data_IF_314810532900
#
_entry.id   IF_314810532900
#
_cell.length_a   1.000
_cell.length_b   1.000
_cell.length_c   1.000
_cell.angle_alpha   90.00
_cell.angle_beta   90.00
_cell.angle_gamma   90.00
#
_symmetry.space_group_name_H-M   'P 1'
#
loop_
_entity.id
_entity.type
_entity.pdbx_description
1 polymer ?
#
# COMPACT_ATOMS: atom_id res chain seq x y z
N UNK A 1 61.64 -62.29 21.16
CA UNK A 1 61.24 -62.08 19.93
C UNK A 1 59.80 -61.64 19.63
N UNK A 2 59.54 -60.71 18.66
CA UNK A 2 60.46 -59.38 18.20
C UNK A 2 59.23 -58.96 18.03
N UNK A 3 59.64 -57.27 18.05
CA UNK A 3 59.03 -56.15 17.85
C UNK A 3 58.03 -56.12 16.25
N UNK A 4 57.10 -55.44 16.02
CA UNK A 4 56.64 -54.41 14.86
C UNK A 4 56.13 -53.46 15.35
N UNK A 5 56.25 -52.29 15.00
CA UNK A 5 55.22 -50.94 14.48
C UNK A 5 54.79 -50.74 13.88
N UNK A 6 53.09 -50.12 14.14
CA UNK A 6 52.96 -48.84 13.39
C UNK A 6 51.85 -48.19 13.82
N UNK A 7 51.84 -46.83 14.06
CA UNK A 7 50.41 -45.95 14.15
C UNK A 7 50.31 -45.38 12.97
N UNK A 8 49.44 -44.66 12.22
CA UNK A 8 48.10 -43.93 12.66
C UNK A 8 46.75 -43.97 12.23
N UNK A 9 46.07 -43.54 12.64
CA UNK A 9 45.98 -41.81 12.48
C UNK A 9 44.72 -41.22 13.19
N UNK A 10 44.12 -40.07 14.02
CA UNK A 10 43.58 -39.40 14.75
C UNK A 10 42.25 -38.99 13.37
N UNK A 11 40.68 -38.84 13.90
CA UNK A 11 40.45 -37.81 13.72
C UNK A 11 39.03 -37.61 14.76
N UNK A 12 39.45 -36.81 15.25
CA UNK A 12 38.33 -35.94 15.82
C UNK A 12 37.43 -35.18 15.42
N UNK A 13 35.87 -35.70 15.13
CA UNK A 13 34.99 -35.04 14.62
C UNK A 13 34.13 -34.38 15.75
N UNK A 14 34.44 -32.99 15.63
CA UNK A 14 33.82 -31.56 16.42
C UNK A 14 32.88 -31.61 15.72
N UNK A 15 31.46 -31.91 15.92
CA UNK A 15 30.53 -31.87 15.55
C UNK A 15 29.98 -29.87 16.17
N UNK A 16 29.91 -28.99 14.88
CA UNK A 16 30.24 -27.70 15.15
C UNK A 16 27.92 -28.02 14.78
N UNK A 17 27.36 -27.25 16.36
CA UNK A 17 26.03 -27.14 15.89
C UNK A 17 25.78 -25.58 15.29
N UNK A 18 25.25 -25.52 13.87
CA UNK A 18 24.86 -24.33 13.42
C UNK A 18 23.44 -24.02 13.93
N UNK A 19 23.42 -22.91 14.63
CA UNK A 19 22.03 -22.67 14.85
C UNK A 19 21.65 -21.71 14.06
N UNK A 20 20.69 -22.44 13.41
CA UNK A 20 20.00 -21.55 12.15
C UNK A 20 18.48 -21.23 13.13
N UNK A 21 19.19 -19.81 13.26
CA UNK A 21 17.84 -18.78 13.98
C UNK A 21 17.17 -18.13 12.17
N UNK A 22 16.33 -19.08 12.51
CA UNK A 22 14.90 -18.58 11.33
C UNK A 22 14.25 -17.28 11.56
N UNK A 23 15.63 -16.25 11.54
CA UNK A 23 14.49 -14.83 11.36
C UNK A 23 13.39 -15.09 10.19
N UNK A 24 12.23 -15.13 10.72
CA UNK A 24 11.13 -14.90 9.75
C UNK A 24 11.06 -13.50 9.68
N UNK A 25 11.83 -13.05 8.62
CA UNK A 25 11.34 -11.46 8.24
C UNK A 25 9.92 -11.65 7.35
N UNK A 26 9.00 -10.45 8.23
CA UNK A 26 7.58 -10.56 7.90
C UNK A 26 8.29 -9.79 6.91
N UNK A 27 7.51 -10.33 5.16
CA UNK A 27 7.58 -9.64 4.27
C UNK A 27 6.51 -8.68 4.06
N UNK A 28 6.28 -7.60 4.57
CA UNK A 28 5.31 -6.56 4.63
C UNK A 28 5.33 -6.58 3.41
N UNK A 29 3.69 -7.40 2.74
CA UNK A 29 3.11 -7.85 1.07
C UNK A 29 2.95 -6.56 0.39
N UNK A 30 3.66 -5.74 -0.23
CA UNK A 30 4.31 -4.59 -0.82
C UNK A 30 2.49 -4.37 -1.88
N UNK A 31 1.51 -3.81 -1.16
CA UNK A 31 0.30 -4.27 -1.88
C UNK A 31 -0.30 -2.85 -1.93
N UNK A 32 -0.37 -2.59 -3.26
CA UNK A 32 -0.88 -1.47 -3.62
C UNK A 32 -2.45 -1.37 -3.17
N UNK A 33 -2.59 -1.20 -1.96
CA UNK A 33 -3.95 -0.67 -1.55
C UNK A 33 -3.57 0.43 0.13
N UNK A 34 -5.04 0.72 0.19
CA UNK A 34 -4.59 1.72 1.58
C UNK A 34 -4.21 0.84 2.61
N UNK A 35 -3.09 1.35 3.61
CA UNK A 35 -2.26 0.33 4.84
C UNK A 35 -1.29 -0.33 4.47
N UNK A 36 -1.00 -0.53 2.69
CA UNK A 36 -0.28 -1.07 2.05
C UNK A 36 1.29 -0.43 2.10
N UNK A 37 1.99 -0.89 1.66
CA UNK A 37 3.87 -0.59 1.22
C UNK A 37 4.00 -0.09 0.15
N UNK A 38 4.46 1.05 -0.01
CA UNK A 38 5.09 1.62 -1.51
C UNK A 38 6.76 1.25 -1.78
N UNK A 39 6.76 0.27 -2.40
CA UNK A 39 7.93 0.37 -2.71
C UNK A 39 9.02 1.55 -2.83
N UNK A 40 10.43 1.15 -2.23
CA UNK A 40 11.40 2.22 -2.55
C UNK A 40 11.48 2.62 -3.90
N UNK A 41 11.67 3.85 -4.54
CA UNK A 41 12.22 4.17 -5.65
C UNK A 41 13.24 3.79 -6.35
N UNK A 42 13.00 2.88 -7.40
CA UNK A 42 14.31 2.31 -7.85
C UNK A 42 15.40 2.79 -8.81
N UNK A 43 16.85 2.61 -8.46
CA UNK A 43 17.18 3.55 -9.23
C UNK A 43 17.21 3.95 -10.44
N UNK A 44 17.06 2.98 -11.17
CA UNK A 44 16.17 2.75 -13.26
C UNK A 44 15.07 3.81 -12.79
N UNK A 45 14.80 4.53 -12.86
CA UNK A 45 14.54 5.61 -12.58
C UNK A 45 12.83 5.06 -12.55
N UNK A 46 11.76 4.55 -11.79
CA UNK A 46 10.28 4.26 -12.30
C UNK A 46 10.06 6.44 -12.28
N UNK A 47 9.46 6.32 -13.89
CA UNK A 47 8.97 8.24 -13.98
C UNK A 47 8.00 8.59 -13.34
N UNK A 48 7.20 8.18 -12.85
CA UNK A 48 5.82 8.33 -12.42
C UNK A 48 6.01 8.08 -10.46
N UNK A 49 6.92 8.30 -10.17
CA UNK A 49 7.23 8.47 -8.76
C UNK A 49 7.72 10.01 -8.12
N UNK A 50 6.76 10.81 -7.77
CA UNK A 50 7.09 12.21 -7.12
C UNK A 50 7.26 12.34 -5.98
N UNK A 51 7.95 13.18 -5.32
CA UNK A 51 7.54 13.68 -3.63
C UNK A 51 6.97 14.93 -4.00
N UNK A 52 5.82 15.25 -2.59
CA UNK A 52 4.99 16.41 -2.79
C UNK A 52 6.07 17.37 -2.15
N UNK A 53 5.18 19.34 -2.84
CA UNK A 53 6.18 19.78 -2.41
C UNK A 53 5.77 20.09 -0.59
N UNK A 54 7.57 20.26 -0.42
CA UNK A 54 7.10 20.67 1.40
C UNK A 54 6.69 19.92 1.99
N UNK A 55 7.10 18.23 1.48
CA UNK A 55 6.34 16.95 2.14
C UNK A 55 7.41 15.85 1.91
N UNK A 56 7.84 15.05 3.25
CA UNK A 56 8.35 13.49 3.09
C UNK A 56 7.35 12.79 1.96
N UNK A 57 6.15 12.95 1.84
CA UNK A 57 4.83 12.42 1.09
C UNK A 57 5.44 11.89 -0.41
N UNK A 58 5.81 10.50 -1.10
CA UNK A 58 5.98 10.41 -2.22
C UNK A 58 4.54 9.65 -3.09
N UNK A 59 4.53 10.15 -3.81
CA UNK A 59 3.15 10.34 -4.65
C UNK A 59 3.79 9.14 -6.10
N UNK A 60 3.17 8.13 -6.40
CA UNK A 60 3.08 7.32 -7.83
C UNK A 60 1.87 7.56 -8.66
N UNK A 61 1.80 7.75 -9.96
CA UNK A 61 0.24 7.85 -10.82
C UNK A 61 1.13 6.93 -11.53
N UNK A 62 -0.17 5.88 -12.17
CA UNK A 62 -0.53 5.36 -13.19
C UNK A 62 -2.06 5.75 -13.63
N UNK A 63 -2.14 4.95 -14.63
CA UNK A 63 -3.13 4.99 -15.42
C UNK A 63 -3.67 3.18 -15.51
N UNK A 64 -5.62 3.52 -15.13
CA UNK A 64 -5.30 2.10 -15.45
C UNK A 64 -6.09 1.84 -16.82
N UNK A 65 -6.57 0.60 -17.46
CA UNK A 65 -7.39 0.37 -18.35
C UNK A 65 -8.41 1.11 -18.96
N UNK A 66 -9.24 1.57 -17.70
CA UNK A 66 -10.11 2.57 -17.95
C UNK A 66 -10.10 4.15 -18.32
N UNK A 67 -8.43 4.32 -18.52
CA UNK A 67 -8.03 6.02 -19.12
C UNK A 67 -8.09 6.70 -17.64
N UNK A 68 -8.47 6.27 -16.45
CA UNK A 68 -8.23 6.96 -14.95
C UNK A 68 -7.14 7.09 -14.88
N UNK A 69 -6.67 8.49 -14.09
CA UNK A 69 -5.57 8.63 -13.59
C UNK A 69 -5.28 8.19 -12.00
N UNK A 70 -4.61 7.57 -11.49
CA UNK A 70 -4.55 7.49 -9.90
C UNK A 70 -3.38 7.76 -9.79
N UNK A 71 -3.68 8.40 -8.39
CA UNK A 71 -2.32 8.92 -7.78
C UNK A 71 -2.56 8.13 -6.18
N UNK A 72 -1.51 7.40 -5.79
CA UNK A 72 -1.65 7.05 -4.83
C UNK A 72 -0.22 8.11 -3.57
N UNK A 73 -0.81 8.32 -2.51
CA UNK A 73 -0.20 8.77 -1.61
C UNK A 73 0.64 7.88 -0.60
N UNK A 74 1.79 7.78 -0.55
CA UNK A 74 2.51 7.21 0.50
C UNK A 74 3.48 7.96 1.51
N UNK A 75 3.54 7.94 2.86
CA UNK A 75 4.55 8.55 3.97
C UNK A 75 6.16 8.65 3.22
N UNK A 76 7.12 8.84 4.02
CA UNK A 76 8.36 8.70 3.75
C UNK A 76 8.33 7.15 3.83
N UNK A 77 8.28 7.01 4.76
CA UNK A 77 8.68 5.32 5.69
C UNK A 77 7.63 4.19 4.43
N UNK A 78 6.56 4.85 3.13
CA UNK A 78 6.34 4.21 2.24
C UNK A 78 4.72 3.72 2.83
N UNK A 79 4.02 3.77 3.92
CA UNK A 79 2.63 3.79 4.14
C UNK A 79 1.51 4.31 3.32
N UNK A 80 1.18 4.08 2.31
CA UNK A 80 0.24 4.60 1.46
C UNK A 80 -1.01 4.44 2.25
N UNK A 81 -1.33 5.87 2.25
CA UNK A 81 -2.45 6.66 3.12
C UNK A 81 -3.44 6.99 2.41
N UNK A 82 -3.28 7.64 1.07
CA UNK A 82 -3.84 7.84 0.60
C UNK A 82 -4.48 7.54 -1.19
N UNK A 83 -5.51 7.73 -1.86
CA UNK A 83 -5.42 7.65 -3.34
C UNK A 83 -6.65 8.61 -3.64
N UNK A 84 -6.03 9.46 -5.05
CA UNK A 84 -6.84 10.16 -5.47
C UNK A 84 -6.89 10.05 -7.20
N UNK A 85 -8.06 9.83 -7.53
CA UNK A 85 -8.35 9.49 -9.11
C UNK A 85 -8.83 10.31 -9.39
N UNK A 86 -9.04 10.17 -11.42
CA UNK A 86 -9.70 11.48 -12.28
C UNK A 86 -9.72 10.51 -13.70
N UNK A 87 -10.48 10.60 -14.24
CA UNK A 87 -11.05 9.73 -15.73
C UNK A 87 -12.15 9.61 -15.60
N UNK A 88 -12.25 8.78 -17.08
CA UNK A 88 -13.82 8.77 -17.62
C UNK A 88 -14.39 7.67 -17.10
N UNK A 89 -13.68 6.33 -16.09
CA UNK A 89 -13.70 5.36 -15.24
C UNK A 89 -14.12 5.35 -13.71
N UNK A 90 -14.78 4.82 -13.30
CA UNK A 90 -14.22 4.34 -12.01
C UNK A 90 -13.27 3.51 -11.61
N UNK A 91 -12.21 3.63 -10.76
CA UNK A 91 -10.57 2.85 -10.96
C UNK A 91 -11.65 1.98 -9.28
N UNK A 92 -10.94 0.64 -9.48
CA UNK A 92 -11.50 -0.43 -8.48
C UNK A 92 -10.97 -0.11 -7.59
N UNK A 93 -11.84 0.65 -6.50
CA UNK A 93 -12.07 1.08 -4.98
C UNK A 93 -11.66 -0.29 -4.15
N UNK A 94 -12.59 -1.43 -4.40
CA UNK A 94 -12.41 -2.70 -3.92
C UNK A 94 -10.51 -2.45 -3.64
N UNK A 95 -9.76 -2.96 -4.95
CA UNK A 95 -8.54 -3.02 -4.67
C UNK A 95 -7.95 -2.12 -4.05
N UNK A 96 -8.06 -1.13 -4.33
CA UNK A 96 -7.56 0.14 -3.51
C UNK A 96 -7.64 0.40 -1.86
N UNK A 97 -8.90 0.27 -1.53
CA UNK A 97 -8.86 0.36 -0.18
C UNK A 97 -8.67 -1.29 0.52
N UNK A 98 -8.83 -2.56 -0.34
CA UNK A 98 -8.41 -3.44 0.67
C UNK A 98 -9.21 -3.89 1.40
N UNK A 99 -8.77 -3.89 2.75
CA UNK A 99 -9.67 -4.69 4.09
C UNK A 99 -10.49 -3.70 4.24
N UNK A 100 -10.62 -2.25 3.51
CA UNK A 100 -11.66 -1.26 3.79
C UNK A 100 -12.60 -1.14 3.50
N UNK A 101 -12.49 -2.46 1.75
CA UNK A 101 -13.56 -1.62 1.07
C UNK A 101 -15.02 -2.48 1.02
N UNK A 102 -15.29 -3.23 2.07
CA UNK A 102 -16.44 -4.32 2.48
C UNK A 102 -17.15 -3.43 3.33
N UNK A 103 -16.76 -2.30 4.78
CA UNK A 103 -17.39 -1.58 4.84
C UNK A 103 -17.47 -0.33 4.25
N UNK A 104 -17.16 -0.12 3.46
CA UNK A 104 -17.20 0.77 2.48
C UNK A 104 -18.53 0.87 1.77
N UNK A 105 -18.67 -0.31 1.13
CA UNK A 105 -19.51 -0.39 0.64
C UNK A 105 -21.05 -0.66 1.77
N UNK A 106 -21.35 -1.64 2.58
CA UNK A 106 -21.94 -1.48 3.47
C UNK A 106 -22.73 -0.22 3.78
N UNK A 107 -21.43 0.94 4.26
CA UNK A 107 -21.85 2.29 4.20
C UNK A 107 -22.60 3.18 3.23
N UNK A 108 -22.19 2.78 2.17
CA UNK A 108 -22.29 3.37 0.94
C UNK A 108 -23.74 3.01 0.57
N UNK A 109 -23.76 1.52 0.73
CA UNK A 109 -25.43 1.20 0.38
C UNK A 109 -26.34 1.96 1.25
N UNK A 110 -26.45 2.25 2.69
CA UNK A 110 -26.47 2.32 3.85
C UNK A 110 -26.99 3.87 3.36
N UNK A 111 -26.35 4.73 2.95
CA UNK A 111 -26.23 6.22 2.61
C UNK A 111 -27.49 5.99 1.16
N UNK A 112 -27.46 5.01 0.26
CA UNK A 112 -28.41 5.10 -0.62
C UNK A 112 -29.75 4.86 -0.45
N UNK A 113 -29.78 3.82 0.29
CA UNK A 113 -30.85 3.35 0.77
C UNK A 113 -31.71 4.62 1.49
N UNK A 114 -31.05 4.97 2.43
CA UNK A 114 -31.99 6.26 3.28
C UNK A 114 -31.62 7.53 2.77
N UNK A 115 -31.39 8.07 1.22
CA UNK A 115 -31.54 9.39 0.79
C UNK A 115 -31.93 9.53 -0.09
N UNK A 116 -32.13 8.03 -1.03
CA UNK A 116 -32.81 7.78 -2.30
C UNK A 116 -32.27 8.11 -3.61
N UNK A 117 -30.19 8.62 -3.57
CA UNK A 117 -29.43 9.61 -4.08
C UNK A 117 -28.40 9.16 -4.26
N UNK A 118 -28.03 9.26 -4.58
CA UNK A 118 -26.19 9.07 -5.30
C UNK A 118 -25.70 10.05 -4.67
N UNK A 119 -25.82 10.99 -3.68
CA UNK A 119 -25.03 11.69 -2.46
C UNK A 119 -23.90 10.20 -2.28
N UNK A 120 -23.38 9.57 -2.18
CA UNK A 120 -22.57 8.78 -2.19
C UNK A 120 -21.34 9.57 -2.53
N UNK A 121 -21.09 11.01 -2.52
CA UNK A 121 -20.05 12.00 -2.89
C UNK A 121 -19.01 11.90 -1.83
N UNK A 122 -19.36 11.30 -0.12
CA UNK A 122 -18.55 10.85 1.06
C UNK A 122 -19.42 10.29 1.62
N UNK A 123 -18.54 9.10 1.56
CA UNK A 123 -18.71 7.81 2.64
C UNK A 123 -17.57 8.10 3.56
N UNK A 124 -18.12 8.56 4.88
CA UNK A 124 -16.58 8.98 6.32
C UNK A 124 -17.46 7.72 6.75
N UNK A 125 -15.96 6.77 7.37
CA UNK A 125 -15.93 5.86 8.46
C UNK A 125 -14.66 6.42 9.31
N UNK A 126 -14.52 5.92 10.53
CA UNK A 126 -13.56 6.17 11.40
C UNK A 126 -12.31 6.00 11.06
N UNK A 127 -11.83 4.94 10.12
CA UNK A 127 -10.66 4.96 9.98
C UNK A 127 -10.38 4.62 7.85
N UNK A 128 -11.67 4.97 7.74
CA UNK A 128 -11.42 5.26 5.91
C UNK A 128 -12.04 6.38 5.59
N UNK A 129 -11.70 7.30 5.30
CA UNK A 129 -13.16 8.49 4.12
C UNK A 129 -12.59 8.24 2.59
N UNK A 130 -13.71 7.91 2.16
CA UNK A 130 -13.92 8.27 0.37
C UNK A 130 -14.95 9.22 0.07
N UNK A 131 -14.84 9.84 -1.20
CA UNK A 131 -14.81 10.86 -1.23
C UNK A 131 -15.19 10.20 -2.77
N UNK A 132 -16.45 10.45 -3.88
CA UNK A 132 -16.43 10.11 -4.99
C UNK A 132 -17.72 10.52 -5.59
N UNK A 133 -16.91 11.57 -6.62
CA UNK A 133 -17.87 12.30 -7.38
C UNK A 133 -17.68 12.56 -9.13
N UNK A 134 -18.07 13.55 -8.86
CA UNK A 134 -18.17 13.99 -10.71
C UNK A 134 -19.61 13.73 -11.82
N UNK A 135 -19.02 14.09 -13.05
CA UNK A 135 -20.38 14.31 -13.88
C UNK A 135 -20.12 12.91 -15.16
N UNK A 136 -21.11 12.27 -15.57
CA UNK A 136 -20.65 11.17 -16.35
C UNK A 136 -19.96 11.01 -17.42
N UNK A 137 -18.86 10.08 -17.04
CA UNK A 137 -17.22 10.11 -17.50
C UNK A 137 -16.81 10.98 -17.40
N UNK A 138 -16.68 11.84 -16.07
CA UNK A 138 -15.86 12.73 -15.22
C UNK A 138 -15.58 12.32 -14.33
N UNK A 139 -15.48 11.41 -13.51
CA UNK A 139 -15.22 11.08 -12.30
C UNK A 139 -14.22 11.12 -11.61
N UNK A 140 -13.83 11.81 -10.29
CA UNK A 140 -13.32 12.94 -9.49
C UNK A 140 -13.41 11.76 -8.44
N UNK A 141 -12.32 11.49 -7.56
CA UNK A 141 -12.67 11.08 -6.13
C UNK A 141 -11.02 10.90 -5.30
N UNK A 142 -11.15 11.12 -4.04
CA UNK A 142 -9.79 10.51 -3.29
C UNK A 142 -10.61 9.49 -2.08
N UNK A 143 -9.23 8.62 -1.40
CA UNK A 143 -9.96 7.97 -0.54
C UNK A 143 -8.63 8.10 0.52
N UNK A 144 -8.79 8.60 1.86
CA UNK A 144 -7.46 8.49 2.34
C UNK A 144 -7.95 7.68 4.40
N UNK A 145 -6.71 7.19 4.69
CA UNK A 145 -6.94 6.71 6.26
C UNK A 145 -6.50 8.22 7.05
N UNK A 146 -7.52 8.33 7.69
CA UNK A 146 -7.86 10.09 8.55
C UNK A 146 -6.51 9.67 9.75
N UNK A 147 -5.83 9.05 10.28
CA UNK A 147 -5.05 8.50 11.32
C UNK A 147 -3.68 8.41 10.79
N UNK A 148 -3.33 8.49 9.21
CA UNK A 148 -1.90 8.11 8.85
C UNK A 148 -2.06 9.58 7.64
N UNK A 149 -2.96 9.87 7.57
CA UNK A 149 -2.40 11.75 6.81
C UNK A 149 -1.65 12.27 7.76
N UNK A 150 -0.48 12.39 6.90
CA UNK A 150 0.40 13.53 7.57
C UNK A 150 0.27 14.77 7.94
N UNK A 151 0.84 15.69 9.18
CA UNK A 151 0.32 16.80 10.01
C UNK A 151 0.55 18.09 8.23
N UNK A 152 1.27 17.48 7.74
CA UNK A 152 2.43 18.89 6.45
C UNK A 152 0.86 18.49 5.88
N UNK A 153 0.23 17.60 5.43
CA UNK A 153 -0.35 17.33 3.54
C UNK A 153 -2.29 17.58 4.44
N UNK A 154 -2.44 18.29 3.04
CA UNK A 154 -3.63 19.34 3.51
C UNK A 154 -4.59 18.02 2.63
N UNK A 155 -5.61 18.32 2.50
CA UNK A 155 -6.55 17.24 1.80
C UNK A 155 -6.51 17.74 0.35
N UNK A 156 -6.47 19.54 -0.08
CA UNK A 156 -6.01 19.64 -1.42
C UNK A 156 -5.13 19.22 -2.06
N UNK A 157 -3.97 18.75 -1.69
CA UNK A 157 -2.78 18.14 -1.85
C UNK A 157 -3.01 16.65 -2.53
N UNK A 158 -4.54 16.11 -2.15
CA UNK A 158 -4.92 15.57 -2.36
C UNK A 158 -5.62 14.89 -4.09
N UNK A 159 -5.16 14.80 -5.39
CA UNK A 159 -5.90 15.27 -6.48
C UNK A 159 -5.33 14.55 -7.67
#
# INVERSE_FOLDING_TARGET
MSFNNTHPATAIATSVVFALCANTLAASDARAQLGGTMPAPQVTGNPTQRVLPGSAVRVRSSVDAGGTTINEYATGDGLIFAYAWQGPTMPDLTRMLGPYAERYRAKAAEQFDATGLLHASRVEQTDVIVESGGQMRSYVGRAWLPAALPADVSLADLR
#
